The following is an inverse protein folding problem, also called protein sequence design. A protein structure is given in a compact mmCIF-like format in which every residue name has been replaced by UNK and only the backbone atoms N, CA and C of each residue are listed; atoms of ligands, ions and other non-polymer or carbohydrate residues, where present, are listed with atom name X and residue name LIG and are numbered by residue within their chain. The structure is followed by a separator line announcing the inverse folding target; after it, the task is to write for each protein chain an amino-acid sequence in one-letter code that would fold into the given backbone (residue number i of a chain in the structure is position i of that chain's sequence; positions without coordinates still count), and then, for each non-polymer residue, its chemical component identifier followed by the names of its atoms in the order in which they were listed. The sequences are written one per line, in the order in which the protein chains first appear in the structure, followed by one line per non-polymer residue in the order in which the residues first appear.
data_IF_231676305656
#
_entry.id   IF_231676305656
#
_cell.length_a   1.000
_cell.length_b   1.000
_cell.length_c   1.000
_cell.angle_alpha   90.00
_cell.angle_beta   90.00
_cell.angle_gamma   90.00
#
_symmetry.space_group_name_H-M   'P 1'
#
loop_
_entity.id
_entity.type
_entity.pdbx_description
1 polymer ?
#
# COMPACT_ATOMS: atom_id res chain seq x y z
N UNK A 1 -39.73 11.41 -32.32
CA UNK A 1 -39.57 10.27 -31.62
C UNK A 1 -37.95 10.32 -31.36
N UNK A 2 -37.61 10.54 -30.23
CA UNK A 2 -35.92 9.88 -29.66
C UNK A 2 -36.01 8.81 -28.74
N UNK A 3 -34.85 8.20 -29.16
CA UNK A 3 -34.40 7.05 -28.65
C UNK A 3 -33.09 6.74 -29.17
N UNK A 4 -32.03 7.49 -27.99
CA UNK A 4 -31.38 7.16 -27.09
C UNK A 4 -29.78 6.36 -27.98
N UNK A 5 -29.16 7.26 -27.29
CA UNK A 5 -27.66 6.86 -27.40
C UNK A 5 -27.29 6.29 -26.06
N UNK A 6 -26.64 5.16 -26.08
CA UNK A 6 -25.77 4.49 -25.05
C UNK A 6 -24.83 4.02 -25.19
N UNK A 7 -23.90 4.99 -25.59
CA UNK A 7 -22.43 4.96 -25.50
C UNK A 7 -22.09 4.37 -24.24
N UNK A 8 -22.04 3.52 -23.85
CA UNK A 8 -21.25 2.88 -22.37
C UNK A 8 -19.81 3.57 -21.85
N UNK A 9 -19.69 4.55 -21.41
CA UNK A 9 -18.24 5.06 -21.11
C UNK A 9 -17.67 4.09 -20.39
N UNK A 10 -16.65 3.79 -20.95
CA UNK A 10 -15.23 3.44 -20.31
C UNK A 10 -14.86 2.36 -19.48
N UNK A 11 -15.17 1.44 -19.60
CA UNK A 11 -14.53 -0.03 -18.94
C UNK A 11 -13.61 0.41 -19.90
N UNK A 12 -12.55 1.14 -19.46
CA UNK A 12 -11.01 1.11 -19.58
C UNK A 12 -10.90 0.00 -18.73
N UNK A 13 -10.39 -1.08 -19.57
CA UNK A 13 -9.28 -1.97 -19.02
C UNK A 13 -8.27 -1.91 -18.00
N UNK A 14 -8.27 -1.81 -16.76
CA UNK A 14 -7.35 -1.05 -16.19
C UNK A 14 -6.30 -1.68 -16.06
N UNK A 15 -5.29 -2.39 -17.29
CA UNK A 15 -4.38 -2.66 -17.49
C UNK A 15 -3.73 -3.36 -15.87
N UNK A 16 -3.79 -4.58 -15.82
CA UNK A 16 -3.31 -4.70 -14.81
C UNK A 16 -1.70 -4.79 -14.72
N UNK A 17 -0.88 -4.14 -14.09
CA UNK A 17 0.09 -3.78 -14.13
C UNK A 17 1.04 -5.29 -13.51
N UNK A 18 1.97 -5.77 -14.53
CA UNK A 18 2.72 -6.98 -14.16
C UNK A 18 3.59 -6.83 -12.54
N UNK A 19 3.14 -8.14 -11.72
CA UNK A 19 4.25 -8.00 -10.54
C UNK A 19 5.34 -7.73 -11.12
N UNK A 20 6.66 -7.17 -10.63
CA UNK A 20 7.84 -7.16 -10.95
C UNK A 20 8.63 -8.08 -10.73
N UNK A 21 9.68 -8.33 -11.74
CA UNK A 21 10.46 -9.65 -11.56
C UNK A 21 11.36 -9.16 -10.22
N UNK A 22 12.14 -10.55 -9.30
CA UNK A 22 12.51 -10.35 -8.70
C UNK A 22 14.06 -9.39 -8.73
N UNK A 23 14.49 -9.24 -9.46
CA UNK A 23 15.58 -8.92 -9.83
C UNK A 23 15.60 -7.46 -10.00
N UNK A 24 14.46 -6.62 -9.78
CA UNK A 24 13.98 -5.38 -9.87
C UNK A 24 13.69 -4.64 -8.56
N UNK A 25 13.58 -5.60 -7.93
CA UNK A 25 13.28 -5.41 -6.04
C UNK A 25 14.56 -4.80 -5.64
N UNK A 26 14.72 -3.72 -4.67
CA UNK A 26 16.10 -3.47 -4.41
C UNK A 26 16.35 -4.43 -2.59
N UNK A 27 17.47 -5.15 -2.63
CA UNK A 27 18.03 -5.65 -1.22
C UNK A 27 18.05 -4.43 -0.46
N UNK A 28 17.28 -4.70 1.00
CA UNK A 28 17.76 -4.03 1.67
C UNK A 28 19.21 -4.04 2.64
N UNK A 29 19.60 -5.13 2.26
CA UNK A 29 21.25 -5.94 2.61
C UNK A 29 22.06 -5.28 1.90
N UNK A 30 22.29 -4.60 1.42
CA UNK A 30 23.66 -3.56 0.60
C UNK A 30 23.73 -2.25 1.58
N UNK A 31 22.50 -2.02 2.52
CA UNK A 31 22.14 -0.57 2.14
C UNK A 31 22.55 0.18 3.96
N UNK A 32 23.10 -0.33 4.72
CA UNK A 32 23.08 0.37 5.85
C UNK A 32 21.57 0.38 6.78
N UNK A 33 20.69 -0.19 6.36
CA UNK A 33 19.43 -0.15 6.07
C UNK A 33 18.60 0.74 7.74
N UNK A 34 18.28 1.61 7.76
CA UNK A 34 17.82 2.19 9.46
C UNK A 34 16.22 1.71 9.38
N UNK A 35 16.06 0.98 11.03
CA UNK A 35 14.74 1.30 11.09
C UNK A 35 13.75 2.16 11.49
N UNK A 36 12.59 2.17 10.55
CA UNK A 36 11.93 3.27 10.61
C UNK A 36 10.98 2.80 11.53
N UNK A 37 10.77 4.39 12.41
CA UNK A 37 9.75 3.96 13.67
C UNK A 37 8.02 3.97 12.73
N UNK A 38 7.47 2.82 13.28
CA UNK A 38 6.05 2.90 12.79
C UNK A 38 5.03 3.30 14.50
N UNK A 39 3.98 4.45 13.55
CA UNK A 39 3.67 4.50 15.38
C UNK A 39 2.14 4.99 14.73
N UNK A 40 1.40 5.02 15.89
CA UNK A 40 -0.21 4.98 15.41
C UNK A 40 -0.33 6.53 15.53
N UNK A 41 -1.17 7.31 14.66
CA UNK A 41 -1.22 8.49 14.57
C UNK A 41 -2.21 9.39 15.37
N UNK A 42 -1.96 10.62 15.70
CA UNK A 42 -3.05 11.29 16.30
C UNK A 42 -4.10 11.98 15.63
N UNK A 43 -5.00 11.98 16.66
CA UNK A 43 -6.26 12.20 16.37
C UNK A 43 -6.90 12.89 15.26
N UNK A 44 -5.84 14.42 15.60
CA UNK A 44 -5.96 15.88 14.24
C UNK A 44 -5.32 15.21 12.72
N UNK A 45 -4.30 14.58 13.29
CA UNK A 45 -3.60 14.03 11.78
C UNK A 45 -4.44 12.78 11.48
N UNK A 46 -4.83 11.62 12.11
CA UNK A 46 -5.89 10.98 11.31
C UNK A 46 -7.22 11.32 10.43
N UNK A 47 -7.77 12.86 11.25
CA UNK A 47 -8.90 13.24 10.76
C UNK A 47 -8.47 14.31 9.21
N UNK A 48 -7.09 14.62 9.50
CA UNK A 48 -6.93 15.14 8.15
C UNK A 48 -6.70 13.96 6.83
N UNK A 49 -6.00 12.79 7.60
CA UNK A 49 -5.91 11.86 6.64
C UNK A 49 -7.37 10.98 5.82
N UNK A 50 -8.25 10.82 6.92
CA UNK A 50 -9.59 10.77 6.16
C UNK A 50 -10.17 11.38 5.14
N UNK A 51 -10.09 13.10 5.17
CA UNK A 51 -10.43 13.98 4.16
C UNK A 51 -9.51 13.92 2.99
N UNK A 52 -8.08 13.65 3.25
CA UNK A 52 -7.58 13.03 2.01
C UNK A 52 -7.89 11.74 1.71
N UNK A 53 -8.41 10.73 1.81
CA UNK A 53 -8.76 9.64 1.48
C UNK A 53 -10.38 9.97 0.80
N UNK A 54 -10.84 10.41 1.30
CA UNK A 54 -12.22 11.12 0.55
C UNK A 54 -12.57 11.88 -0.70
N UNK A 55 -10.92 12.43 -0.94
CA UNK A 55 -10.30 13.19 -2.35
C UNK A 55 -9.58 12.01 -2.85
N UNK A 56 -9.00 11.39 -3.08
CA UNK A 56 -7.73 10.66 -3.43
C UNK A 56 -8.09 9.08 -3.83
N UNK A 57 -8.64 8.45 -2.75
CA UNK A 57 -9.66 7.47 -2.65
C UNK A 57 -11.02 6.94 -2.39
N UNK A 58 -12.00 7.27 -3.29
CA UNK A 58 -13.17 7.68 -2.89
C UNK A 58 -13.54 6.17 -2.92
N UNK A 59 -14.74 5.87 -1.90
CA UNK A 59 -15.07 4.45 -2.08
C UNK A 59 -13.91 3.31 -0.90
N UNK A 60 -12.50 4.18 0.09
CA UNK A 60 -11.95 3.14 0.67
C UNK A 60 -12.93 3.57 2.17
N UNK A 61 -13.32 2.99 2.67
CA UNK A 61 -14.07 3.07 3.81
C UNK A 61 -12.50 2.41 5.30
N UNK A 62 -12.24 3.54 5.89
CA UNK A 62 -11.01 2.94 6.73
C UNK A 62 -11.40 3.04 8.23
N UNK A 63 -10.76 2.86 8.90
CA UNK A 63 -10.64 3.15 10.43
C UNK A 63 -9.58 4.17 10.67
N UNK A 64 -9.68 5.40 11.17
CA UNK A 64 -9.07 6.43 11.63
C UNK A 64 -8.16 6.11 12.54
N UNK A 65 -8.61 4.78 13.56
CA UNK A 65 -7.71 4.44 14.78
C UNK A 65 -6.49 3.24 14.36
N UNK A 66 -6.46 2.75 13.22
CA UNK A 66 -6.00 1.53 12.40
C UNK A 66 -4.66 2.28 11.84
N UNK A 67 -4.34 3.54 11.69
CA UNK A 67 -4.06 4.16 10.96
C UNK A 67 -2.38 4.46 11.71
N UNK A 68 -1.21 3.84 11.09
CA UNK A 68 -0.01 3.70 11.22
C UNK A 68 0.73 4.70 10.47
N UNK A 69 1.61 5.15 11.06
CA UNK A 69 2.52 6.49 10.24
C UNK A 69 3.86 6.16 10.49
N UNK A 70 4.84 6.30 9.31
CA UNK A 70 6.38 6.31 9.00
C UNK A 70 6.39 7.46 8.64
N UNK A 71 7.62 7.33 9.26
CA UNK A 71 8.54 8.67 9.01
C UNK A 71 9.88 8.58 8.39
N UNK A 72 9.72 9.03 6.89
CA UNK A 72 11.13 8.70 6.14
C UNK A 72 11.77 10.18 5.97
N UNK A 73 13.26 10.92 6.05
CA UNK A 73 13.03 12.16 5.60
C UNK A 73 12.35 13.24 6.69
N UNK A 74 12.13 14.30 5.86
CA UNK A 74 11.12 15.09 6.07
C UNK A 74 9.77 14.32 5.92
N UNK A 75 9.10 13.80 4.99
CA UNK A 75 8.01 13.28 4.73
C UNK A 75 7.30 12.23 6.19
N UNK A 76 5.95 12.64 6.15
CA UNK A 76 5.38 11.68 6.81
C UNK A 76 4.60 10.48 5.79
N UNK A 77 4.35 9.18 6.05
CA UNK A 77 4.07 8.45 5.02
C UNK A 77 2.76 7.75 6.13
N UNK A 78 1.68 7.96 6.12
CA UNK A 78 0.03 7.33 6.72
C UNK A 78 -0.20 6.11 6.38
N UNK A 79 0.07 4.68 6.54
CA UNK A 79 -0.79 3.73 5.94
C UNK A 79 -2.49 3.82 6.79
N UNK A 80 -3.24 3.64 5.20
CA UNK A 80 -4.77 3.56 5.42
C UNK A 80 -4.57 2.26 5.39
N UNK A 81 -5.69 1.49 5.86
CA UNK A 81 -5.82 -0.38 5.32
C UNK A 81 -7.74 0.05 5.51
N UNK A 82 -7.84 -0.57 4.09
CA UNK A 82 -9.59 -0.63 4.57
C UNK A 82 -10.32 -1.70 5.33
N UNK A 83 -11.96 -1.64 6.16
CA UNK A 83 -12.14 -2.10 6.91
C UNK A 83 -12.70 -3.56 6.03
N UNK A 84 -12.94 -3.63 4.94
CA UNK A 84 -13.23 -5.22 4.52
C UNK A 84 -11.98 -5.54 4.33
N UNK A 85 -10.78 -4.91 3.90
CA UNK A 85 -9.64 -5.65 3.93
C UNK A 85 -9.13 -6.54 5.32
N UNK A 86 -8.81 -5.80 6.61
CA UNK A 86 -9.07 -6.15 7.91
C UNK A 86 -9.49 -7.17 8.41
N UNK A 87 -10.66 -6.99 7.81
CA UNK A 87 -12.45 -7.91 8.59
C UNK A 87 -12.18 -9.58 8.56
N UNK A 88 -12.47 -10.23 9.44
CA UNK A 88 -12.35 -11.45 9.72
C UNK A 88 -12.99 -12.03 7.93
N UNK A 89 -12.35 -13.18 7.66
CA UNK A 89 -12.89 -13.61 6.38
C UNK A 89 -12.24 -12.52 5.02
N UNK A 90 -11.65 -11.39 4.95
CA UNK A 90 -11.66 -10.67 4.41
C UNK A 90 -10.92 -10.94 2.98
N UNK A 91 -9.67 -12.08 4.33
CA UNK A 91 -8.60 -12.43 3.61
C UNK A 91 -8.45 -13.83 2.39
N UNK A 92 -9.90 -14.26 2.66
CA UNK A 92 -10.46 -15.34 1.41
C UNK A 92 -10.29 -14.63 0.19
N UNK A 93 -11.07 -13.41 -0.07
CA UNK A 93 -11.10 -12.39 -1.73
C UNK A 93 -10.11 -12.63 -1.80
N UNK A 94 -8.73 -12.24 -1.14
CA UNK A 94 -6.92 -11.80 -1.45
C UNK A 94 -6.78 -12.74 -2.76
N UNK A 95 -7.61 -14.12 -2.51
CA UNK A 95 -7.00 -15.36 -3.00
C UNK A 95 -7.71 -15.92 -4.16
N UNK A 96 -9.14 -15.11 -4.24
CA UNK A 96 -10.01 -14.98 -5.63
C UNK A 96 -9.60 -13.72 -6.60
N UNK A 97 -9.40 -12.96 -5.98
CA UNK A 97 -8.56 -11.49 -7.27
C UNK A 97 -7.81 -10.65 -6.60
N UNK A 98 -7.79 -9.79 -7.83
CA UNK A 98 -7.19 -8.54 -7.39
C UNK A 98 -8.33 -7.83 -6.46
N UNK A 99 -7.46 -7.49 -5.21
CA UNK A 99 -8.10 -6.63 -4.43
C UNK A 99 -7.60 -5.47 -3.56
N UNK A 100 -8.21 -4.41 -3.49
CA UNK A 100 -7.85 -2.94 -2.76
C UNK A 100 -7.19 -2.95 -1.01
N UNK A 101 -6.04 -3.56 -0.43
CA UNK A 101 -6.26 -3.39 0.93
C UNK A 101 -6.76 -2.08 1.21
N UNK A 102 -5.57 -1.03 0.77
CA UNK A 102 -5.61 0.02 1.38
C UNK A 102 -4.68 1.27 0.37
N UNK A 103 -4.62 2.38 1.00
CA UNK A 103 -3.67 3.76 0.77
C UNK A 103 -2.57 4.28 1.40
N UNK A 104 -1.83 4.71 1.23
CA UNK A 104 -1.05 5.81 1.70
C UNK A 104 -1.25 7.32 1.43
N UNK A 105 -1.31 7.99 2.56
CA UNK A 105 -0.88 9.20 2.67
C UNK A 105 0.14 9.96 2.59
N UNK A 106 0.55 10.94 2.19
CA UNK A 106 2.12 11.52 2.49
C UNK A 106 1.67 12.81 2.21
N UNK A 107 2.47 13.63 3.73
CA UNK A 107 2.92 15.19 3.65
C UNK A 107 3.87 15.20 3.94
N UNK A 108 4.74 16.19 3.24
CA UNK A 108 6.07 16.34 3.08
C UNK A 108 6.10 17.82 4.48
N UNK A 109 7.01 18.11 4.64
CA UNK A 109 7.00 19.07 5.52
C UNK A 109 6.86 20.39 5.05
N UNK A 110 6.27 20.74 5.69
CA UNK A 110 5.52 22.56 5.57
C UNK A 110 4.32 22.35 4.71
N UNK A 111 4.01 21.30 4.38
CA UNK A 111 2.91 21.38 3.95
C UNK A 111 1.66 20.78 4.28
N UNK A 112 0.56 21.51 4.79
CA UNK A 112 -0.64 21.97 5.66
C UNK A 112 -1.32 20.20 5.61
N UNK A 113 -1.56 19.46 4.55
CA UNK A 113 -2.66 18.83 3.82
C UNK A 113 -1.96 17.45 3.52
N UNK A 114 -2.29 16.75 4.13
CA UNK A 114 -2.18 14.93 3.44
C UNK A 114 -2.76 14.95 1.80
N UNK A 115 -2.02 13.85 1.07
CA UNK A 115 -2.56 13.57 -0.04
C UNK A 115 -2.13 12.25 -0.13
N UNK A 116 -3.44 11.92 -1.05
CA UNK A 116 -3.37 9.78 -0.95
C UNK A 116 -2.45 9.98 -2.73
N UNK A 117 -1.16 9.28 -2.29
CA UNK A 117 -0.09 9.14 -3.28
C UNK A 117 0.05 7.49 -3.71
N UNK A 118 -0.32 6.42 -3.05
CA UNK A 118 -0.32 5.69 -3.16
C UNK A 118 -1.36 4.54 -3.19
N UNK A 119 -1.83 3.58 -3.57
CA UNK A 119 -2.71 2.19 -3.10
C UNK A 119 -1.73 1.18 -2.61
N UNK A 120 -2.74 0.59 -1.77
CA UNK A 120 -1.97 -1.21 -1.42
C UNK A 120 -3.03 -2.13 -2.32
N UNK A 121 -1.97 -2.68 -2.71
CA UNK A 121 -3.02 -4.09 -3.37
C UNK A 121 -2.40 -5.42 -3.13
N UNK A 122 -3.62 -6.01 -3.30
CA UNK A 122 -3.11 -7.66 -3.30
C UNK A 122 -3.62 -8.36 -4.59
N UNK A 123 -3.11 -9.42 -4.93
CA UNK A 123 -3.49 -10.35 -6.13
C UNK A 123 -3.10 -11.14 -6.15
N UNK A 124 -4.31 -12.89 -6.42
CA UNK A 124 -3.86 -14.26 -5.72
C UNK A 124 -2.13 -14.47 -6.96
N UNK A 125 -1.55 -15.24 -6.40
CA UNK A 125 -0.73 -15.81 -7.43
C UNK A 125 -0.87 -17.04 -7.81
N UNK A 126 -0.95 -17.31 -9.20
CA UNK A 126 -1.66 -18.39 -9.86
C UNK A 126 -0.59 -19.52 -9.63
N UNK A 127 -1.45 -20.90 -9.49
CA UNK A 127 -0.99 -21.94 -9.00
C UNK A 127 -0.39 -22.22 -7.63
N UNK A 128 -0.82 -20.88 -6.73
CA UNK A 128 0.22 -21.42 -5.51
C UNK A 128 -1.56 -20.84 -4.51
N UNK A 129 -1.72 -21.86 -3.36
CA UNK A 129 -3.26 -22.33 -3.19
C UNK A 129 -3.36 -21.22 -1.85
N UNK A 130 -2.35 -20.26 -1.20
CA UNK A 130 -2.10 -19.50 -0.13
C UNK A 130 -1.03 -17.74 -0.50
N UNK A 131 -1.04 -17.50 -1.51
CA UNK A 131 -0.03 -16.68 -1.66
C UNK A 131 -0.88 -15.87 -2.68
N UNK A 132 -0.18 -14.26 -2.12
CA UNK A 132 -0.43 -13.20 -3.27
C UNK A 132 0.70 -12.37 -3.31
N UNK A 133 0.47 -12.04 -4.24
CA UNK A 133 1.74 -10.61 -4.60
C UNK A 133 0.60 -9.36 -3.91
N UNK A 134 1.58 -8.78 -3.38
CA UNK A 134 1.16 -7.37 -2.47
C UNK A 134 2.09 -6.24 -3.24
N UNK A 135 1.33 -5.27 -3.15
CA UNK A 135 2.09 -3.76 -3.99
C UNK A 135 1.60 -2.79 -3.50
N UNK A 136 2.45 -2.01 -3.68
CA UNK A 136 2.55 -0.50 -3.70
C UNK A 136 2.29 0.22 -4.65
N UNK A 137 1.20 0.66 -5.29
CA UNK A 137 1.26 1.83 -6.64
C UNK A 137 0.91 2.68 -6.43
N UNK A 138 1.61 3.72 -7.20
CA UNK A 138 0.93 5.20 -7.47
C UNK A 138 -0.06 5.29 -7.81
N UNK A 139 -0.60 6.19 -7.60
CA UNK A 139 -2.02 6.57 -8.21
C UNK A 139 -1.93 7.21 -9.82
N UNK A 140 -0.86 7.15 -10.43
CA UNK A 140 -0.21 7.27 -11.40
C UNK A 140 -0.89 5.01 -12.04
N UNK A 141 -0.32 5.03 -11.63
CA UNK A 141 -0.11 3.37 -11.77
C UNK A 141 0.89 2.82 -11.09
N UNK A 142 2.11 3.48 -11.15
CA UNK A 142 3.21 3.05 -11.16
C UNK A 142 3.53 1.95 -9.49
N UNK A 143 4.29 0.83 -10.07
CA UNK A 143 4.84 -0.20 -8.99
C UNK A 143 6.03 0.53 -8.18
N UNK A 144 5.72 0.55 -6.89
CA UNK A 144 6.79 1.52 -5.88
C UNK A 144 7.49 0.57 -4.86
N UNK A 145 6.34 -0.55 -5.00
CA UNK A 145 6.97 -1.21 -3.75
C UNK A 145 5.92 -2.85 -4.14
N UNK A 146 6.90 -3.76 -4.25
CA UNK A 146 6.05 -5.10 -4.20
C UNK A 146 6.70 -6.51 -3.75
N UNK A 147 6.07 -7.29 -2.89
CA UNK A 147 6.51 -8.44 -2.88
C UNK A 147 5.55 -9.37 -2.59
N UNK A 148 5.69 -10.20 -1.32
CA UNK A 148 5.06 -11.72 -1.09
C UNK A 148 4.52 -11.42 0.02
N UNK A 149 3.13 -11.88 0.03
CA UNK A 149 2.63 -12.31 1.00
C UNK A 149 1.71 -13.81 1.38
N UNK A 150 1.22 -14.42 2.52
CA UNK A 150 0.92 -15.60 2.65
C UNK A 150 -0.12 -15.53 3.56
N UNK A 151 -1.12 -16.04 3.37
CA UNK A 151 -2.28 -16.23 4.05
C UNK A 151 -2.18 -17.26 5.06
N UNK A 152 -2.27 -16.88 6.48
CA UNK A 152 -2.05 -17.90 7.45
C UNK A 152 -2.89 -17.74 8.47
N UNK A 153 -4.23 -18.53 8.95
CA UNK A 153 -4.42 -18.33 10.08
C UNK A 153 -5.89 -16.92 10.11
N UNK A 154 -6.39 -17.02 8.96
CA UNK A 154 -7.35 -15.44 8.58
C UNK A 154 -6.05 -14.13 8.80
N UNK A 155 -4.66 -14.59 8.82
CA UNK A 155 -3.96 -13.10 8.53
C UNK A 155 -3.52 -13.01 7.09
N UNK A 156 -3.09 -11.98 6.88
CA UNK A 156 -2.01 -11.85 5.37
C UNK A 156 -0.56 -11.65 5.76
N UNK A 157 -0.09 -12.15 6.04
CA UNK A 157 1.47 -11.93 6.23
C UNK A 157 2.40 -11.64 5.52
N UNK A 158 2.84 -10.43 5.28
CA UNK A 158 3.67 -9.76 3.92
C UNK A 158 5.25 -9.21 4.04
N UNK A 159 5.55 -9.14 3.21
CA UNK A 159 7.22 -9.17 2.93
C UNK A 159 6.93 -7.68 1.55
N UNK A 160 7.36 -6.59 1.88
CA UNK A 160 6.81 -6.15 0.84
C UNK A 160 9.00 -5.03 0.34
N UNK A 161 9.04 -5.14 -0.86
CA UNK A 161 10.98 -4.07 -1.05
C UNK A 161 10.60 -3.52 -2.12
N UNK A 162 11.13 -2.26 -1.77
CA UNK A 162 11.05 -0.71 -3.04
C UNK A 162 11.86 -1.55 -4.55
N UNK A 163 10.87 -1.23 -5.71
CA UNK A 163 10.84 -1.37 -6.97
C UNK A 163 12.19 -0.67 -7.26
N UNK A 164 13.57 -1.46 -8.12
CA UNK A 164 14.40 -0.43 -8.72
C UNK A 164 13.72 0.40 -9.49
N UNK A 165 14.02 1.98 -9.54
CA UNK A 165 13.71 2.65 -10.68
C UNK A 165 14.61 4.32 -9.83
N UNK A 166 15.01 4.77 -11.21
CA UNK A 166 15.37 6.65 -10.57
C UNK A 166 14.87 6.79 -9.54
N UNK A 167 15.94 7.88 -8.58
CA UNK A 167 15.61 7.75 -7.33
C UNK A 167 14.98 6.86 -6.26
N UNK A 168 14.66 5.76 -6.69
CA UNK A 168 14.39 4.86 -5.49
C UNK A 168 15.15 4.79 -4.25
N UNK A 169 14.76 4.96 -3.15
CA UNK A 169 15.31 4.22 -1.91
C UNK A 169 15.25 3.02 -1.60
N UNK A 170 16.37 1.96 -1.34
CA UNK A 170 16.51 0.96 -0.94
C UNK A 170 15.26 0.58 0.22
N UNK A 171 13.78 0.41 0.95
CA UNK A 171 13.36 0.12 1.37
C UNK A 171 12.32 -1.23 1.64
N UNK A 172 12.19 -1.76 2.56
CA UNK A 172 11.73 -3.08 3.20
C UNK A 172 10.35 -2.81 4.53
N UNK A 173 9.75 -3.77 4.14
CA UNK A 173 8.01 -3.59 5.03
C UNK A 173 8.14 -4.81 5.21
N UNK A 174 7.61 -5.28 6.44
CA UNK A 174 7.24 -6.45 6.50
C UNK A 174 5.65 -6.21 7.60
N UNK A 175 5.00 -6.73 7.76
CA UNK A 175 3.92 -6.97 8.79
C UNK A 175 2.52 -7.50 8.42
N UNK A 176 1.50 -8.02 9.13
CA UNK A 176 0.46 -8.76 9.08
C UNK A 176 -0.74 -7.41 8.86
N UNK A 177 -1.63 -8.43 8.09
CA UNK A 177 -2.85 -7.56 8.38
C UNK A 177 -4.18 -8.48 8.52
N UNK A 178 -4.65 -8.50 9.23
CA UNK A 178 -6.08 -9.18 9.02
C UNK A 178 -6.35 -8.91 11.33
N UNK A 179 -8.11 -9.48 11.38
CA UNK A 179 -8.25 -9.54 12.93
C UNK A 179 -8.39 -7.76 13.11
N UNK A 180 -8.81 -7.40 12.12
CA UNK A 180 -9.22 -5.96 11.96
C UNK A 180 -8.52 -4.70 12.13
N UNK A 181 -6.75 -5.00 12.12
CA UNK A 181 -5.79 -4.06 12.06
C UNK A 181 -4.14 -4.95 10.87
N UNK A 182 -3.98 -3.17 10.81
CA UNK A 182 -2.29 -3.53 10.24
C UNK A 182 -2.01 -3.68 11.09
N UNK A 183 -0.63 -4.47 11.14
CA UNK A 183 0.59 -4.69 12.12
C UNK A 183 1.98 -4.24 11.60
N UNK A 184 2.67 -3.96 11.16
CA UNK A 184 3.90 -3.72 10.84
C UNK A 184 5.56 -4.10 11.79
N UNK A 185 5.53 -5.12 11.77
CA UNK A 185 6.44 -5.42 12.29
C UNK A 185 7.96 -4.88 12.03
N UNK A 186 8.02 -4.92 10.42
CA UNK A 186 9.42 -4.21 10.50
C UNK A 186 8.95 -3.13 8.86
N UNK A 187 10.06 -2.31 9.28
CA UNK A 187 10.32 -1.11 8.50
C UNK A 187 11.81 -0.99 8.44
N UNK A 188 12.40 -0.66 7.11
CA UNK A 188 13.63 0.00 7.34
C UNK A 188 13.37 0.48 5.72
N UNK A 189 14.92 1.97 5.87
CA UNK A 189 15.02 2.11 4.68
C UNK A 189 16.34 2.56 4.60
N UNK A 190 17.01 2.48 3.28
CA UNK A 190 18.76 2.84 2.85
C UNK A 190 18.11 4.54 3.60
N UNK A 191 20.13 5.19 4.09
CA UNK A 191 20.04 6.32 4.09
C UNK A 191 19.60 7.21 3.06
N UNK A 192 18.88 8.36 3.07
CA UNK A 192 18.75 9.25 1.92
C UNK A 192 19.71 10.00 1.28
N UNK A 193 20.80 9.64 1.69
CA UNK A 193 22.36 10.22 1.19
C UNK A 193 22.63 9.13 0.82
N UNK A 194 22.77 7.90 0.50
CA UNK A 194 23.51 6.58 -0.10
C UNK A 194 23.08 6.89 -1.39
N UNK A 195 22.16 7.81 -2.18
CA UNK A 195 21.98 7.78 -3.62
C UNK A 195 22.80 8.64 -4.35
N UNK A 196 23.97 7.94 -4.80
CA UNK A 196 24.98 8.66 -5.60
C UNK A 196 24.76 8.05 -7.09
#
# INVERSE_FOLDING_TARGET
MAMHAEGSPGSAERKALPFPQEDKLLALADCDGHALPVEPIGLHAARAVLQALRDGAPGLDCDENTFLCLRYGETAHVACVSRQAAEQGGSEVLLKQRSLLGAVATRAKGEEAYRVSHLLVAEPVAGLACSVHVMVQQCSGDVVMAGWGELAHGQLLFHLHAVKRPGAVPLAIAGCLGGGHLDLTHAAAGSPDAVH
#
